data_IF_539455415010
#
_entry.id   IF_539455415010
#
_cell.length_a   1.000
_cell.length_b   1.000
_cell.length_c   1.000
_cell.angle_alpha   90.00
_cell.angle_beta   90.00
_cell.angle_gamma   90.00
#
_symmetry.space_group_name_H-M   'P 1'
#
loop_
_entity.id
_entity.type
_entity.pdbx_description
1 polymer ?
#
# COMPACT_ATOMS: atom_id res chain seq x y z
N UNK A 1 26.07 -6.16 -14.93
CA UNK A 1 25.89 -5.98 -13.80
C UNK A 1 24.63 -6.61 -12.88
N UNK A 2 24.34 -7.46 -13.93
CA UNK A 2 22.77 -8.55 -13.23
C UNK A 2 23.67 -9.76 -12.67
N UNK A 3 24.53 -10.08 -14.09
CA UNK A 3 25.59 -11.80 -13.31
C UNK A 3 26.17 -11.43 -12.30
N UNK A 4 26.69 -10.16 -11.77
CA UNK A 4 27.43 -9.77 -11.30
C UNK A 4 26.96 -9.64 -10.27
N UNK A 5 25.64 -9.14 -9.59
CA UNK A 5 24.95 -9.16 -8.18
C UNK A 5 24.63 -10.41 -8.19
N UNK A 6 24.57 -11.40 -9.05
CA UNK A 6 24.12 -12.92 -9.02
C UNK A 6 24.92 -13.87 -7.96
N UNK A 7 26.38 -13.74 -8.77
CA UNK A 7 27.48 -14.24 -8.29
C UNK A 7 27.95 -13.92 -7.31
N UNK A 8 28.33 -12.49 -7.08
CA UNK A 8 28.67 -12.01 -5.83
C UNK A 8 27.52 -10.66 -5.25
N UNK A 9 26.42 -11.64 -4.28
CA UNK A 9 25.13 -10.96 -3.69
C UNK A 9 26.05 -10.13 -2.26
N UNK A 10 25.54 -9.13 -1.90
CA UNK A 10 25.17 -8.54 -0.43
C UNK A 10 25.06 -9.36 0.19
N UNK A 11 25.79 -10.04 0.83
CA UNK A 11 25.25 -10.82 1.98
C UNK A 11 24.77 -10.18 3.40
N UNK A 12 24.94 -8.82 3.69
CA UNK A 12 23.91 -8.15 4.73
C UNK A 12 22.83 -7.38 3.81
N UNK A 13 21.80 -7.90 3.58
CA UNK A 13 20.41 -8.02 2.82
C UNK A 13 19.57 -6.85 4.17
N UNK A 14 20.39 -5.87 4.32
CA UNK A 14 19.13 -5.40 5.72
C UNK A 14 18.49 -4.07 5.33
N UNK A 15 18.70 -3.63 3.79
CA UNK A 15 18.16 -2.26 2.99
C UNK A 15 17.43 -2.82 1.74
N UNK A 16 16.57 -1.49 2.17
CA UNK A 16 15.56 -1.86 0.22
C UNK A 16 16.65 -2.01 -0.87
N UNK A 17 17.38 -1.03 -1.11
CA UNK A 17 19.25 -1.07 -1.97
C UNK A 17 19.19 -2.25 -2.29
N UNK A 18 19.74 -2.78 -0.81
CA UNK A 18 20.52 -4.27 -1.04
C UNK A 18 20.04 -5.73 -1.55
N UNK A 19 18.74 -5.38 -0.67
CA UNK A 19 17.43 -6.33 -1.42
C UNK A 19 17.33 -6.37 -3.15
N UNK A 20 17.14 -5.20 -3.21
CA UNK A 20 16.41 -5.06 -4.95
C UNK A 20 17.77 -5.09 -5.82
N UNK A 21 19.02 -4.61 -5.36
CA UNK A 21 20.30 -5.21 -6.42
C UNK A 21 20.75 -6.21 -6.36
N UNK A 22 20.53 -6.99 -5.51
CA UNK A 22 20.70 -8.52 -5.26
C UNK A 22 19.87 -9.28 -6.34
N UNK A 23 18.62 -8.36 -6.02
CA UNK A 23 17.46 -9.48 -7.39
C UNK A 23 17.70 -8.93 -8.68
N UNK A 24 17.96 -7.83 -8.81
CA UNK A 24 17.29 -7.15 -10.34
C UNK A 24 18.73 -6.57 -11.04
N UNK A 25 20.21 -6.41 -9.91
CA UNK A 25 21.14 -5.85 -10.12
C UNK A 25 20.83 -3.90 -9.92
N UNK A 26 22.34 -3.70 -10.09
CA UNK A 26 22.34 -2.11 -10.30
C UNK A 26 21.99 -1.52 -11.13
N UNK A 27 21.94 -1.29 -12.19
CA UNK A 27 21.36 -0.54 -13.38
C UNK A 27 19.68 -0.95 -13.26
N UNK A 28 19.10 -1.81 -13.12
CA UNK A 28 17.83 -1.93 -13.28
C UNK A 28 17.11 -1.21 -11.90
N UNK A 29 17.82 -1.42 -10.54
CA UNK A 29 17.60 -0.73 -9.59
C UNK A 29 17.67 0.89 -9.67
N UNK A 30 18.80 1.33 -10.03
CA UNK A 30 19.14 2.90 -10.51
C UNK A 30 17.62 3.28 -11.28
N UNK A 31 17.18 2.49 -12.49
CA UNK A 31 16.28 3.26 -13.34
C UNK A 31 14.43 3.13 -12.97
N UNK A 32 14.70 2.00 -12.22
CA UNK A 32 13.28 1.54 -11.90
C UNK A 32 13.09 1.79 -10.39
N UNK A 33 13.56 1.20 -9.67
CA UNK A 33 13.45 1.91 -8.49
C UNK A 33 13.96 2.97 -7.26
N UNK A 34 14.72 3.34 -7.46
CA UNK A 34 15.72 4.20 -6.43
C UNK A 34 14.98 5.38 -6.81
N UNK A 35 14.92 6.45 -7.95
CA UNK A 35 14.09 7.84 -7.57
C UNK A 35 12.97 7.62 -7.29
N UNK A 36 12.13 6.59 -7.42
CA UNK A 36 10.82 6.63 -7.74
C UNK A 36 10.09 6.42 -6.32
N UNK A 37 11.09 5.37 -5.74
CA UNK A 37 10.54 4.46 -4.23
C UNK A 37 11.13 6.04 -3.13
N UNK A 38 12.34 6.77 -3.51
CA UNK A 38 12.73 7.75 -2.38
C UNK A 38 11.77 8.60 -2.78
N UNK A 39 10.99 9.19 -4.05
CA UNK A 39 10.62 10.62 -3.82
C UNK A 39 9.23 10.20 -3.18
N UNK A 40 8.70 9.00 -3.29
CA UNK A 40 7.63 8.23 -2.73
C UNK A 40 7.61 7.95 -1.25
N UNK A 41 8.61 7.63 -0.30
CA UNK A 41 9.05 7.74 0.64
C UNK A 41 9.27 8.81 1.61
N UNK A 42 10.30 9.58 0.85
CA UNK A 42 11.30 10.67 0.97
C UNK A 42 12.39 10.21 1.98
N UNK A 43 12.93 9.13 1.74
CA UNK A 43 14.20 8.45 2.60
C UNK A 43 14.97 8.01 1.37
N UNK A 44 16.44 8.23 1.96
CA UNK A 44 16.90 6.79 0.89
C UNK A 44 16.81 5.47 0.83
N UNK A 45 16.58 5.00 -0.09
CA UNK A 45 16.20 3.46 -0.31
C UNK A 45 17.30 2.85 0.64
N UNK A 46 18.83 2.80 0.72
CA UNK A 46 19.51 2.29 2.18
C UNK A 46 19.19 2.36 3.28
N UNK A 47 18.70 3.41 3.59
CA UNK A 47 17.76 3.47 5.12
C UNK A 47 16.92 2.64 5.08
N UNK A 48 15.84 2.24 4.02
CA UNK A 48 14.34 1.88 4.28
C UNK A 48 14.85 0.05 4.36
N UNK A 49 14.11 -0.52 5.53
CA UNK A 49 13.97 -1.97 5.60
C UNK A 49 13.90 -3.01 4.20
N UNK A 50 14.75 -3.78 4.15
CA UNK A 50 14.49 -5.01 2.95
C UNK A 50 13.33 -5.65 2.96
N UNK A 51 13.04 -5.88 4.66
CA UNK A 51 11.13 -6.65 4.86
C UNK A 51 10.43 -6.15 3.83
N UNK A 52 10.14 -4.58 3.79
CA UNK A 52 9.34 -3.99 2.50
C UNK A 52 9.68 -4.09 1.35
N UNK A 53 10.80 -4.33 0.86
CA UNK A 53 10.84 -4.77 -0.33
C UNK A 53 10.60 -6.54 -0.74
N UNK A 54 10.72 -6.81 0.38
CA UNK A 54 10.26 -8.61 -0.14
C UNK A 54 8.95 -8.95 0.06
N UNK A 55 8.49 -7.96 0.55
CA UNK A 55 6.71 -7.97 0.94
C UNK A 55 6.20 -7.39 -0.12
N UNK A 56 6.49 -6.86 -1.09
CA UNK A 56 5.95 -5.53 -2.38
C UNK A 56 6.28 -6.00 -3.06
N UNK A 57 7.80 -6.78 -3.43
CA UNK A 57 8.38 -7.41 -4.59
C UNK A 57 8.61 -8.80 -4.95
N UNK A 58 7.07 -9.62 -4.11
CA UNK A 58 6.75 -11.23 -4.15
C UNK A 58 6.48 -11.55 -5.59
N UNK A 59 7.63 -12.42 -6.11
CA UNK A 59 7.31 -12.96 -7.37
C UNK A 59 7.36 -12.50 -8.71
N UNK A 60 8.46 -11.34 -8.17
CA UNK A 60 9.14 -11.01 -9.44
C UNK A 60 10.37 -11.74 -9.69
N UNK A 61 10.51 -12.40 -10.57
CA UNK A 61 12.24 -12.97 -11.53
C UNK A 61 12.51 -12.62 -12.30
N UNK A 62 13.50 -11.58 -12.74
CA UNK A 62 13.99 -11.79 -13.73
C UNK A 62 14.36 -12.97 -14.62
N UNK A 63 14.84 -13.71 -13.88
CA UNK A 63 15.37 -15.37 -14.58
C UNK A 63 14.09 -16.01 -15.04
N UNK A 64 12.83 -15.68 -14.44
CA UNK A 64 11.40 -16.21 -14.55
C UNK A 64 10.98 -15.66 -15.89
N UNK A 65 11.23 -14.35 -15.85
CA UNK A 65 10.74 -13.33 -17.51
C UNK A 65 11.96 -13.63 -18.85
N UNK A 66 12.91 -14.01 -18.21
CA UNK A 66 13.74 -14.30 -19.26
C UNK A 66 13.86 -16.24 -20.11
N UNK A 67 13.56 -16.75 -18.67
CA UNK A 67 13.66 -17.81 -19.16
C UNK A 67 11.96 -18.03 -19.98
N UNK A 68 10.94 -17.52 -19.61
CA UNK A 68 9.80 -17.25 -20.15
C UNK A 68 9.34 -16.97 -21.89
N UNK A 69 10.37 -15.58 -21.78
CA UNK A 69 10.65 -15.27 -23.01
C UNK A 69 11.34 -15.75 -23.96
N UNK A 70 12.88 -16.50 -23.69
CA UNK A 70 13.08 -17.46 -24.68
C UNK A 70 12.47 -19.19 -24.86
N UNK A 71 11.70 -19.66 -23.80
CA UNK A 71 10.38 -20.61 -24.34
C UNK A 71 9.71 -19.96 -25.25
N UNK A 72 9.26 -18.85 -25.47
CA UNK A 72 8.28 -18.22 -26.09
C UNK A 72 9.07 -17.82 -26.98
N UNK A 73 9.97 -17.84 -27.28
CA UNK A 73 10.54 -17.16 -28.64
C UNK A 73 10.98 -19.00 -29.37
N UNK A 74 10.72 -19.87 -28.77
CA UNK A 74 11.31 -21.30 -29.49
C UNK A 74 10.10 -21.98 -29.53
N UNK A 75 8.72 -21.22 -29.31
CA UNK A 75 7.94 -21.90 -29.37
C UNK A 75 7.44 -23.26 -28.57
N UNK A 76 8.01 -23.47 -27.14
CA UNK A 76 7.72 -24.23 -26.36
C UNK A 76 7.01 -24.35 -25.28
N UNK A 77 5.95 -23.32 -25.24
CA UNK A 77 5.19 -22.54 -24.12
C UNK A 77 3.36 -22.99 -24.34
N UNK A 78 3.28 -23.82 -23.83
CA UNK A 78 1.91 -24.59 -23.84
C UNK A 78 1.38 -23.23 -22.89
N UNK A 79 -0.39 -22.82 -22.99
CA UNK A 79 -0.59 -21.83 -22.29
C UNK A 79 -0.18 -22.37 -20.72
N UNK A 80 0.33 -21.18 -19.63
CA UNK A 80 0.32 -21.53 -17.87
C UNK A 80 -1.21 -21.55 -17.96
N UNK A 81 -1.81 -22.55 -17.78
CA UNK A 81 -2.34 -22.83 -16.37
C UNK A 81 -1.71 -23.00 -15.28
N UNK A 82 -2.39 -22.02 -14.43
CA UNK A 82 -1.73 -22.01 -13.10
C UNK A 82 -1.56 -21.34 -12.51
N UNK A 83 -2.29 -20.51 -11.59
CA UNK A 83 -2.22 -19.90 -10.29
C UNK A 83 -0.84 -19.26 -9.82
N UNK A 84 0.07 -19.28 -10.26
CA UNK A 84 1.61 -18.30 -10.05
C UNK A 84 2.08 -17.30 -10.71
N UNK A 85 1.37 -17.20 -11.88
CA UNK A 85 1.75 -16.01 -12.58
C UNK A 85 2.05 -14.65 -11.82
N UNK A 86 2.93 -13.87 -11.30
CA UNK A 86 2.85 -13.09 -10.34
C UNK A 86 1.62 -12.26 -10.73
N UNK A 87 1.02 -11.97 -9.45
CA UNK A 87 -0.10 -11.22 -9.50
C UNK A 87 -0.21 -9.41 -9.44
N UNK A 88 1.28 -9.27 -10.22
CA UNK A 88 1.38 -7.47 -10.16
C UNK A 88 1.44 -7.39 -11.75
N UNK A 89 1.30 -8.68 -12.41
CA UNK A 89 1.29 -8.36 -13.64
C UNK A 89 -0.23 -9.38 -14.25
N UNK A 90 -1.28 -7.94 -14.14
CA UNK A 90 -2.76 -8.12 -14.65
C UNK A 90 -2.44 -7.51 -15.45
N UNK A 91 -3.15 -8.51 -16.35
CA UNK A 91 -3.18 -7.45 -17.95
C UNK A 91 -4.76 -6.92 -17.91
N UNK A 92 -5.53 -7.17 -17.15
CA UNK A 92 -6.86 -6.72 -17.40
C UNK A 92 -7.35 -6.96 -15.27
N UNK A 93 -8.35 -5.57 -15.65
CA UNK A 93 -8.92 -6.20 -14.14
C UNK A 93 -10.51 -5.29 -14.48
N UNK A 94 -11.35 -5.37 -13.05
CA UNK A 94 -12.60 -4.81 -12.87
C UNK A 94 -12.45 -3.86 -11.91
N UNK A 95 -13.04 -2.78 -12.49
CA UNK A 95 -12.93 -1.61 -12.42
C UNK A 95 -14.32 -0.79 -11.41
N UNK A 96 -14.62 -0.70 -10.82
CA UNK A 96 -16.30 0.13 -10.50
C UNK A 96 -16.81 1.65 -11.04
N UNK A 97 -18.06 1.22 -11.62
CA UNK A 97 -18.27 2.84 -13.20
C UNK A 97 -17.83 3.61 -12.03
N UNK A 98 -18.04 4.01 -11.03
CA UNK A 98 -18.19 5.65 -10.95
C UNK A 98 -16.96 5.40 -9.46
N UNK A 99 -16.02 4.46 -10.08
CA UNK A 99 -14.87 4.15 -8.94
C UNK A 99 -15.00 3.70 -7.54
N UNK A 100 -13.95 3.43 -7.03
CA UNK A 100 -13.94 2.59 -5.95
C UNK A 100 -15.05 2.89 -4.59
N UNK A 101 -15.28 3.91 -4.48
CA UNK A 101 -15.89 4.08 -3.56
C UNK A 101 -17.64 3.81 -3.42
N UNK A 102 -18.04 3.12 -4.70
CA UNK A 102 -18.89 2.46 -4.99
C UNK A 102 -18.74 0.87 -4.11
N UNK A 103 -17.59 0.26 -4.05
CA UNK A 103 -17.42 -1.06 -3.01
C UNK A 103 -18.06 -0.57 -2.01
N UNK A 104 -17.05 0.28 -1.48
CA UNK A 104 -17.72 0.74 -0.04
C UNK A 104 -18.96 1.51 0.33
N UNK A 105 -19.34 1.94 -0.13
CA UNK A 105 -21.15 2.50 -0.33
C UNK A 105 -22.16 0.84 -0.15
N UNK A 106 -21.70 -0.02 -1.19
CA UNK A 106 -22.47 -1.63 -1.19
C UNK A 106 -21.99 -2.50 0.18
N UNK A 107 -21.02 -2.21 0.75
CA UNK A 107 -20.90 -2.85 1.74
C UNK A 107 -21.22 -1.93 3.25
N UNK A 108 -20.96 -0.98 3.15
CA UNK A 108 -21.58 -0.09 4.50
C UNK A 108 -23.48 -0.86 3.95
N UNK A 109 -24.02 -0.61 3.08
CA UNK A 109 -25.27 -0.59 2.98
C UNK A 109 -25.96 -2.07 3.20
N UNK A 110 -25.27 -3.51 3.02
CA UNK A 110 -25.02 -4.10 3.48
C UNK A 110 -24.81 -4.28 4.84
N UNK A 111 -24.38 -3.78 5.54
CA UNK A 111 -23.80 -3.66 6.82
C UNK A 111 -24.93 -3.09 7.36
N UNK A 112 -25.43 -2.05 7.03
CA UNK A 112 -27.08 -1.41 7.56
C UNK A 112 -28.05 -2.49 7.64
N UNK A 113 -28.00 -3.30 6.47
CA UNK A 113 -29.32 -3.77 5.99
C UNK A 113 -29.60 -5.44 7.13
N UNK A 114 -28.00 -5.16 7.64
CA UNK A 114 -27.92 -6.31 8.70
C UNK A 114 -28.29 -6.17 9.96
N UNK A 115 -28.71 -4.59 10.32
CA UNK A 115 -29.69 -4.11 11.62
C UNK A 115 -27.81 -3.79 12.15
N UNK A 116 -27.13 -3.13 11.43
CA UNK A 116 -25.77 -3.06 12.51
C UNK A 116 -25.90 -1.13 12.11
N UNK A 117 -24.74 -0.44 12.62
CA UNK A 117 -24.56 0.97 12.26
C UNK A 117 -23.23 1.27 11.49
N UNK A 118 -23.44 2.24 11.35
CA UNK A 118 -22.53 3.00 10.24
C UNK A 118 -22.26 4.24 10.78
N UNK A 119 -21.40 4.62 11.46
CA UNK A 119 -21.36 6.10 12.07
C UNK A 119 -20.51 6.75 11.84
N UNK A 120 -20.43 7.89 10.33
CA UNK A 120 -19.59 8.28 9.83
C UNK A 120 -19.69 9.98 10.70
N UNK A 121 -18.26 10.72 10.36
CA UNK A 121 -18.19 11.93 11.52
C UNK A 121 -17.91 11.55 12.41
N UNK A 122 -17.50 10.48 12.77
CA UNK A 122 -17.01 10.43 14.32
C UNK A 122 -15.30 10.25 14.39
N UNK A 123 -14.60 11.25 15.93
CA UNK A 123 -13.32 10.79 15.93
C UNK A 123 -13.63 10.38 17.35
N UNK A 124 -12.68 9.10 17.23
CA UNK A 124 -12.13 8.32 18.31
C UNK A 124 -11.53 9.50 19.20
N UNK A 125 -11.80 9.46 20.39
CA UNK A 125 -11.28 10.17 21.63
C UNK A 125 -10.30 9.30 22.61
N UNK A 126 -11.09 8.88 22.70
CA UNK A 126 -10.27 7.48 23.76
C UNK A 126 -10.93 5.69 23.96
N UNK A 127 -10.10 5.12 24.11
CA UNK A 127 -10.46 3.64 23.93
C UNK A 127 -9.78 3.22 25.54
N UNK A 128 -11.12 2.70 26.31
CA UNK A 128 -10.23 2.08 26.70
C UNK A 128 -10.90 0.72 27.48
N UNK A 129 -10.10 -0.20 27.63
CA UNK A 129 -10.56 -1.71 28.30
C UNK A 129 -10.61 -0.92 29.92
N UNK A 130 -11.79 -2.22 30.27
CA UNK A 130 -12.54 -2.82 31.55
C UNK A 130 -11.40 -4.12 31.92
N UNK A 131 -10.89 -4.41 33.13
CA UNK A 131 -9.95 -5.60 32.95
C UNK A 131 -11.27 -6.48 33.89
N UNK A 132 -12.57 -5.93 34.57
CA UNK A 132 -13.61 -6.90 35.41
C UNK A 132 -14.28 -6.95 34.90
N UNK A 133 -14.88 -6.25 33.98
CA UNK A 133 -16.04 -6.11 32.91
C UNK A 133 -15.52 -7.17 31.28
N UNK A 134 -14.16 -7.43 31.45
CA UNK A 134 -13.69 -7.70 29.88
C UNK A 134 -14.01 -7.02 28.68
N UNK A 135 -14.83 -5.52 29.03
CA UNK A 135 -15.30 -4.86 27.77
C UNK A 135 -14.52 -3.39 27.25
N UNK A 136 -14.90 -3.21 26.25
CA UNK A 136 -14.18 -1.94 25.70
C UNK A 136 -15.58 -0.43 25.78
N UNK A 137 -14.47 0.67 26.33
CA UNK A 137 -15.22 1.85 26.25
C UNK A 137 -14.46 2.44 24.86
N UNK A 138 -15.17 2.86 23.95
CA UNK A 138 -14.83 3.63 22.59
C UNK A 138 -16.03 4.83 22.87
N UNK A 139 -14.69 5.59 23.39
CA UNK A 139 -15.54 7.33 23.49
C UNK A 139 -14.82 8.32 22.26
N UNK A 140 -16.06 8.97 21.55
CA UNK A 140 -15.81 9.75 20.10
C UNK A 140 -16.64 10.71 20.26
N UNK A 141 -16.59 11.45 19.73
CA UNK A 141 -17.32 12.83 19.01
C UNK A 141 -17.50 12.89 18.10
N UNK A 142 -19.03 13.20 17.65
CA UNK A 142 -19.29 13.66 16.30
C UNK A 142 -18.95 14.66 15.61
N UNK A 143 -19.30 15.06 14.54
CA UNK A 143 -19.36 16.00 13.85
C UNK A 143 -19.74 17.23 14.04
N UNK A 144 -20.79 17.36 15.20
CA UNK A 144 -21.14 18.17 15.71
C UNK A 144 -20.94 19.02 17.31
N UNK A 145 -19.56 17.88 17.69
CA UNK A 145 -18.72 17.80 18.71
C UNK A 145 -19.42 17.26 20.06
N UNK A 146 -21.01 16.56 19.97
CA UNK A 146 -21.48 15.75 20.65
C UNK A 146 -20.44 14.81 21.45
N UNK A 147 -20.34 14.13 22.51
CA UNK A 147 -19.89 12.84 22.56
C UNK A 147 -20.51 12.10 22.88
N UNK A 148 -20.09 11.04 22.19
CA UNK A 148 -20.95 9.68 22.09
C UNK A 148 -19.90 8.23 23.03
N UNK A 149 -20.60 7.08 23.65
CA UNK A 149 -19.25 6.32 24.08
C UNK A 149 -20.60 5.11 23.51
N UNK A 150 -19.57 3.93 23.29
CA UNK A 150 -19.96 2.54 22.88
C UNK A 150 -19.31 1.17 23.88
N UNK A 151 -20.20 0.87 24.10
CA UNK A 151 -19.38 -0.48 24.95
C UNK A 151 -19.44 -1.54 23.81
N UNK A 152 -18.25 -2.54 23.57
CA UNK A 152 -18.36 -3.32 22.61
C UNK A 152 -17.07 -4.56 23.72
N UNK A 153 -17.75 -5.60 23.13
CA UNK A 153 -16.68 -7.01 23.57
C UNK A 153 -15.15 -7.29 23.06
N UNK A 154 -15.19 -6.11 21.60
CA UNK A 154 -14.01 -6.53 20.73
C UNK A 154 -14.17 -5.42 20.43
N UNK A 155 -12.99 -4.63 19.97
CA UNK A 155 -12.72 -3.91 18.73
C UNK A 155 -11.46 -4.09 18.10
N UNK A 156 -11.41 -3.91 16.44
CA UNK A 156 -10.81 -3.62 15.77
C UNK A 156 -10.19 -2.56 14.81
N UNK A 157 -9.44 -1.99 14.98
CA UNK A 157 -8.95 -0.62 14.80
C UNK A 157 -8.06 -0.57 13.40
N UNK A 158 -8.93 0.32 12.41
CA UNK A 158 -7.56 0.31 11.08
C UNK A 158 -7.18 2.20 11.38
N UNK A 159 -7.00 2.48 12.57
CA UNK A 159 -6.36 3.79 12.90
C UNK A 159 -5.24 3.84 12.97
N UNK A 160 -4.45 4.86 12.60
CA UNK A 160 -2.79 4.79 12.74
C UNK A 160 -2.42 4.22 14.10
N UNK A 161 -1.23 3.35 13.71
CA UNK A 161 -1.15 2.62 15.16
C UNK A 161 -0.39 4.17 16.55
N UNK A 162 0.34 4.95 15.83
CA UNK A 162 0.62 6.50 16.71
C UNK A 162 -0.20 7.16 17.54
N UNK A 163 -1.21 6.94 16.39
CA UNK A 163 -2.81 7.73 17.31
C UNK A 163 -3.72 6.88 18.31
N UNK A 164 -3.70 5.57 17.60
CA UNK A 164 -4.29 4.53 18.24
C UNK A 164 -3.41 4.58 19.71
N UNK A 165 -2.66 4.15 19.78
CA UNK A 165 -1.64 3.88 20.89
C UNK A 165 -1.87 5.17 21.96
N UNK A 166 -1.88 6.27 21.61
CA UNK A 166 -1.70 7.74 22.21
C UNK A 166 -3.57 7.60 22.92
N UNK A 167 -4.45 7.02 22.39
CA UNK A 167 -6.07 7.15 23.03
C UNK A 167 -6.40 6.07 24.05
N UNK A 168 -5.30 5.05 23.97
CA UNK A 168 -5.52 3.63 24.62
C UNK A 168 -5.49 4.07 26.27
N UNK A 169 -6.23 3.36 27.15
CA UNK A 169 -6.80 3.72 28.31
C UNK A 169 -6.72 1.88 29.28
N UNK A 170 -5.44 1.67 29.84
CA UNK A 170 -4.58 2.40 30.66
C UNK A 170 -3.70 2.63 29.26
N UNK A 171 -2.72 3.61 29.37
CA UNK A 171 -1.79 4.01 28.42
C UNK A 171 -0.86 3.08 28.34
N UNK A 172 -0.85 2.14 27.27
CA UNK A 172 0.35 1.09 26.78
C UNK A 172 2.09 1.29 27.01
N UNK A 173 2.89 0.29 27.73
CA UNK A 173 4.10 0.75 28.03
C UNK A 173 4.60 0.70 26.78
N UNK A 174 4.70 0.63 25.90
CA UNK A 174 5.37 0.38 24.38
C UNK A 174 4.59 1.52 23.54
N UNK A 175 4.10 2.73 24.27
CA UNK A 175 3.84 4.61 23.78
C UNK A 175 4.81 4.74 23.57
N UNK A 176 5.66 5.23 24.06
CA UNK A 176 7.24 5.61 23.50
C UNK A 176 7.32 5.28 22.44
N UNK A 177 8.12 4.31 21.83
CA UNK A 177 7.77 3.34 20.74
C UNK A 177 6.92 3.48 19.60
N UNK A 178 5.61 3.39 20.05
CA UNK A 178 4.59 3.95 18.44
C UNK A 178 4.50 5.30 18.13
N UNK A 179 4.74 6.23 19.56
CA UNK A 179 4.86 7.94 19.20
C UNK A 179 6.25 7.80 17.85
N UNK A 180 7.24 7.09 18.23
CA UNK A 180 8.67 6.82 17.12
C UNK A 180 7.81 6.49 15.50
N UNK A 181 6.68 5.82 15.27
CA UNK A 181 6.48 5.39 13.92
C UNK A 181 6.31 6.63 13.24
N UNK A 182 7.18 7.02 12.56
CA UNK A 182 7.33 7.84 10.62
C UNK A 182 6.40 7.38 10.10
N UNK A 183 5.61 8.85 9.68
CA UNK A 183 4.42 8.56 8.68
C UNK A 183 4.53 9.26 7.68
N UNK A 184 4.22 9.20 6.22
CA UNK A 184 4.18 10.09 4.94
C UNK A 184 2.97 10.35 4.69
N UNK A 185 2.48 11.55 4.27
CA UNK A 185 1.28 12.22 3.43
C UNK A 185 1.39 12.11 2.39
N UNK A 186 0.41 11.34 1.96
CA UNK A 186 -0.17 11.46 0.05
C UNK A 186 -0.76 12.57 -0.60
N UNK A 187 -0.04 13.19 -1.20
CA UNK A 187 -1.00 14.16 -1.97
C UNK A 187 -1.51 13.87 -2.96
N UNK A 188 -2.58 13.79 -3.54
CA UNK A 188 -3.65 13.56 -4.75
C UNK A 188 -4.19 14.77 -4.97
N UNK A 189 -3.89 15.28 -6.42
CA UNK A 189 -4.77 16.42 -7.17
C UNK A 189 -5.18 15.81 -8.37
N UNK A 190 -6.92 15.64 -8.27
CA UNK A 190 -7.15 15.57 -9.53
C UNK A 190 -7.59 16.33 -10.45
N UNK A 191 -7.57 16.17 -11.43
CA UNK A 191 -7.26 17.10 -12.80
C UNK A 191 -8.57 16.63 -13.67
N UNK A 192 -9.56 17.76 -14.09
CA UNK A 192 -10.90 17.80 -14.82
C UNK A 192 -10.91 18.46 -16.23
N UNK A 193 -10.06 17.46 -17.21
CA UNK A 193 -9.82 18.04 -17.46
C UNK A 193 -10.09 17.98 -19.34
N UNK A 194 -11.00 18.74 -19.91
CA UNK A 194 -11.75 18.92 -21.26
C UNK A 194 -11.23 18.15 -22.58
N UNK A 195 -10.50 16.99 -22.85
CA UNK A 195 -9.64 16.59 -23.78
C UNK A 195 -10.13 14.88 -24.12
N UNK A 196 -10.79 14.97 -25.16
CA UNK A 196 -11.00 13.36 -25.47
C UNK A 196 -9.66 12.43 -25.27
N UNK A 197 -8.75 12.78 -25.68
CA UNK A 197 -7.47 11.97 -26.00
C UNK A 197 -6.29 12.89 -24.96
N UNK A 198 -5.97 11.87 -24.18
CA UNK A 198 -4.56 12.25 -23.05
C UNK A 198 -3.93 11.51 -23.20
N UNK A 199 -3.32 10.09 -22.66
CA UNK A 199 -2.17 8.92 -23.22
C UNK A 199 -3.40 7.60 -23.31
N UNK A 200 -2.47 7.00 -23.97
CA UNK A 200 -3.37 5.73 -23.74
C UNK A 200 -3.50 4.79 -22.03
N UNK A 201 -1.99 4.68 -21.72
CA UNK A 201 -1.83 4.71 -20.59
C UNK A 201 -2.61 4.27 -19.15
N UNK A 202 -2.62 3.66 -18.89
CA UNK A 202 -3.35 3.35 -17.09
C UNK A 202 -2.65 4.43 -16.39
N UNK A 203 -1.90 4.22 -16.17
CA UNK A 203 -0.38 5.24 -15.39
C UNK A 203 0.66 5.40 -16.28
N UNK A 204 1.69 6.80 -15.48
CA UNK A 204 2.89 7.17 -16.31
C UNK A 204 3.64 7.08 -14.75
N UNK A 205 4.84 6.65 -14.24
CA UNK A 205 5.65 7.08 -13.12
C UNK A 205 6.35 8.32 -13.92
N UNK A 206 7.25 9.00 -13.03
CA UNK A 206 7.70 10.08 -13.14
C UNK A 206 8.97 9.82 -12.40
N UNK A 207 10.35 9.01 -12.95
CA UNK A 207 10.93 8.84 -12.53
C UNK A 207 12.42 10.09 -12.75
N UNK A 208 12.02 11.23 -13.22
CA UNK A 208 12.92 12.62 -13.11
C UNK A 208 12.81 13.33 -11.38
N UNK A 209 14.35 13.16 -10.77
CA UNK A 209 14.29 13.53 -9.73
C UNK A 209 13.63 15.32 -9.31
N UNK A 210 14.15 16.12 -10.25
CA UNK A 210 13.78 17.62 -10.63
C UNK A 210 11.89 17.73 -10.47
N UNK A 211 11.28 16.67 -11.03
CA UNK A 211 9.86 16.86 -10.53
C UNK A 211 9.41 16.23 -9.38
N UNK A 212 8.48 16.91 -8.84
CA UNK A 212 7.78 15.93 -7.57
C UNK A 212 6.54 14.84 -7.46
N UNK A 213 5.98 15.38 -8.78
CA UNK A 213 5.11 14.54 -8.67
C UNK A 213 5.45 12.83 -8.90
N UNK A 214 5.18 11.66 -8.27
CA UNK A 214 5.67 10.29 -8.60
C UNK A 214 5.27 9.64 -9.45
N UNK A 215 3.77 9.90 -9.63
CA UNK A 215 2.80 8.88 -10.49
C UNK A 215 1.82 10.22 -11.28
N UNK A 216 1.34 9.81 -12.87
CA UNK A 216 0.25 10.34 -13.15
C UNK A 216 -0.53 9.24 -13.49
N UNK A 217 -1.71 9.18 -13.00
CA UNK A 217 -2.81 8.42 -13.50
C UNK A 217 -4.07 8.87 -14.36
N UNK A 218 -4.54 7.99 -15.53
CA UNK A 218 -5.40 8.55 -15.95
C UNK A 218 -6.70 7.51 -16.07
N UNK A 219 -7.43 7.87 -14.97
CA UNK A 219 -8.71 7.35 -14.79
C UNK A 219 -9.78 6.81 -15.77
N UNK A 220 -9.90 7.64 -16.87
CA UNK A 220 -10.70 7.66 -18.13
C UNK A 220 -10.56 6.56 -18.89
N UNK A 221 -8.66 5.62 -18.29
CA UNK A 221 -8.77 4.54 -19.38
C UNK A 221 -9.74 3.09 -18.74
N UNK A 222 -9.72 3.24 -17.45
CA UNK A 222 -10.36 2.33 -16.57
C UNK A 222 -11.65 1.92 -16.41
N UNK A 223 -12.42 3.36 -17.02
CA UNK A 223 -14.30 3.20 -17.13
C UNK A 223 -14.58 3.93 -18.30
#
# INVERSE_FOLDING_TARGET
LFAKARLMPNKSVKSFEAWTVNAFGWKLYSIFFKTYTEKVWGMPCDEMSADWAAQRIKGLSLWGAVTDGLKRSLGLNKRPNDGMAAKTLLESFRYPRLGPGMMWEAARDKVVAHGNQVLMGHKLKQLAFNDVTQSWTVAATDAAGAQVAIKAAHVISSAPMRELASRLHPLPAALPEAANLKYRDFLTVALMIRSPDLFPDNWIYIHDSKVKVGRVQNFRSWS
#
